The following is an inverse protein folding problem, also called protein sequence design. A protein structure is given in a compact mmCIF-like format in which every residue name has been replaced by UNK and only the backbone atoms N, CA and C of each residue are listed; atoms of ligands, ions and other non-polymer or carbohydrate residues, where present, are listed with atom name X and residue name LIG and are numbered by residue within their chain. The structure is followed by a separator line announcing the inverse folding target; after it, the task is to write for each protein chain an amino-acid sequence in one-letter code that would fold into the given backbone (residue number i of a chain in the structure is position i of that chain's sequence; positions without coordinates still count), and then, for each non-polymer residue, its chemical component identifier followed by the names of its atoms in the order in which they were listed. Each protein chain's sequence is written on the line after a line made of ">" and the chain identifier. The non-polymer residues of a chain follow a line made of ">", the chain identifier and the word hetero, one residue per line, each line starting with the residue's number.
data_IF_921990664033
#
_entry.id   IF_921990664033
#
_cell.length_a   1.000
_cell.length_b   1.000
_cell.length_c   1.000
_cell.angle_alpha   90.00
_cell.angle_beta   90.00
_cell.angle_gamma   90.00
#
_symmetry.space_group_name_H-M   'P 1'
#
loop_
_entity.id
_entity.type
_entity.pdbx_description
1 polymer ?
#
# COMPACT_ATOMS: atom_id res chain seq x y z
N UNK A 1 11.66 17.15 -1.87
CA UNK A 1 10.54 16.53 -1.89
C UNK A 1 10.37 15.58 -3.01
N UNK A 2 11.11 15.99 -4.02
CA UNK A 2 10.94 14.72 -5.19
C UNK A 2 11.31 13.72 -5.16
N UNK A 3 12.31 13.10 -4.20
CA UNK A 3 13.12 12.14 -3.76
C UNK A 3 12.08 11.49 -2.99
N UNK A 4 11.25 12.32 -1.98
CA UNK A 4 10.10 11.49 -1.20
C UNK A 4 9.07 10.99 -2.18
N UNK A 5 8.55 11.54 -3.13
CA UNK A 5 7.29 11.34 -4.10
C UNK A 5 8.03 9.71 -4.36
N UNK A 6 9.26 9.75 -4.92
CA UNK A 6 9.50 8.13 -5.38
C UNK A 6 9.46 7.20 -4.19
N UNK A 7 9.47 7.56 -3.06
CA UNK A 7 9.32 6.41 -1.87
C UNK A 7 7.73 6.62 -1.38
N UNK A 8 6.71 7.10 -2.24
CA UNK A 8 4.94 7.05 -1.79
C UNK A 8 4.45 5.63 -1.92
N UNK A 9 5.16 5.11 -3.42
CA UNK A 9 4.44 3.72 -3.72
C UNK A 9 4.99 2.59 -2.52
N UNK A 10 6.18 2.85 -2.65
CA UNK A 10 6.50 1.48 -1.60
C UNK A 10 6.27 1.87 -0.27
N UNK A 11 5.79 2.87 0.59
CA UNK A 11 5.56 3.34 2.04
C UNK A 11 3.61 2.81 1.73
N UNK A 12 2.76 3.47 1.04
CA UNK A 12 1.46 2.34 1.20
C UNK A 12 1.71 1.21 0.42
N UNK A 13 2.51 0.93 -0.06
CA UNK A 13 2.39 -0.97 0.35
C UNK A 13 2.47 -1.10 1.49
N UNK A 14 3.50 -0.62 2.35
CA UNK A 14 4.04 -0.61 3.57
C UNK A 14 2.47 -0.94 4.35
N UNK A 15 1.95 -0.05 4.39
CA UNK A 15 0.51 0.40 4.54
C UNK A 15 0.00 -0.39 4.98
N UNK A 16 -0.70 -1.27 3.83
CA UNK A 16 -1.58 -2.39 3.11
C UNK A 16 -0.69 -3.70 3.55
N UNK A 17 0.52 -3.87 3.90
CA UNK A 17 0.90 -5.02 4.93
C UNK A 17 1.15 -5.17 6.17
N UNK A 18 0.97 -3.91 7.05
CA UNK A 18 0.43 -3.73 8.25
C UNK A 18 -1.00 -4.30 8.45
N UNK A 19 -1.45 -3.71 7.62
CA UNK A 19 -3.21 -3.66 7.82
C UNK A 19 -3.56 -5.44 7.39
N UNK A 20 -2.81 -6.27 6.79
CA UNK A 20 -3.23 -7.60 6.36
C UNK A 20 -2.70 -7.90 7.91
N UNK A 21 -1.16 -8.02 8.57
CA UNK A 21 -0.54 -8.11 9.85
C UNK A 21 -2.01 -8.21 10.88
N UNK A 22 -2.52 -7.25 10.80
CA UNK A 22 -3.70 -6.72 11.34
C UNK A 22 -4.67 -7.36 11.77
N UNK A 23 -4.90 -7.96 10.25
CA UNK A 23 -6.25 -8.66 10.20
C UNK A 23 -6.24 -10.00 10.77
N UNK A 24 -4.40 -10.52 10.66
CA UNK A 24 -4.46 -12.00 10.88
C UNK A 24 -4.33 -12.34 12.00
N UNK A 25 -4.00 -11.09 13.12
CA UNK A 25 -3.99 -11.29 14.46
C UNK A 25 -5.27 -10.96 14.97
N UNK A 26 -5.94 -9.87 14.47
CA UNK A 26 -7.72 -9.50 15.04
C UNK A 26 -8.55 -11.00 14.65
N UNK A 27 -7.93 -11.89 13.85
CA UNK A 27 -8.94 -13.11 13.56
C UNK A 27 -10.30 -12.65 13.30
N UNK A 28 -10.72 -11.79 12.71
CA UNK A 28 -11.70 -10.94 12.09
C UNK A 28 -12.81 -11.81 10.99
N UNK A 29 -14.08 -11.66 11.24
CA UNK A 29 -14.57 -12.68 10.35
C UNK A 29 -14.98 -11.53 9.07
N UNK A 30 -14.42 -10.39 9.00
CA UNK A 30 -15.22 -9.79 7.87
C UNK A 30 -13.86 -9.17 7.09
N UNK A 31 -14.30 -9.47 5.87
CA UNK A 31 -12.93 -9.20 4.85
C UNK A 31 -13.12 -8.00 4.65
N UNK A 32 -13.41 -6.46 5.45
CA UNK A 32 -13.38 -5.33 5.31
C UNK A 32 -11.68 -4.99 5.13
N UNK A 33 -10.79 -5.27 6.33
CA UNK A 33 -9.37 -4.83 6.36
C UNK A 33 -8.62 -6.02 5.02
N UNK A 34 -9.21 -7.14 4.59
CA UNK A 34 -8.24 -7.87 3.45
C UNK A 34 -8.86 -6.58 2.39
N UNK A 35 -9.65 -6.68 1.91
CA UNK A 35 -10.01 -5.33 0.48
C UNK A 35 -9.38 -4.31 0.80
N UNK A 36 -9.48 -3.34 1.84
CA UNK A 36 -8.56 -2.39 2.25
C UNK A 36 -7.46 -2.65 1.55
N UNK A 37 -6.68 -3.44 2.12
CA UNK A 37 -5.25 -3.69 2.44
C UNK A 37 -5.03 -4.40 0.65
N UNK A 38 -5.43 -5.13 -0.06
CA UNK A 38 -6.07 -5.26 -1.11
C UNK A 38 -5.74 -3.74 -2.18
N UNK A 39 -6.62 -2.84 -2.20
CA UNK A 39 -6.94 -2.07 -2.73
C UNK A 39 -5.27 -0.72 -2.55
N UNK A 40 -4.73 -1.06 -1.16
CA UNK A 40 -3.55 -0.46 -0.76
C UNK A 40 -2.53 -1.17 -1.71
N UNK A 41 -2.54 -2.22 -1.80
CA UNK A 41 -1.40 -2.91 -2.44
C UNK A 41 -0.70 -2.42 -3.80
N UNK A 42 -2.60 -2.53 -4.95
CA UNK A 42 -2.68 -1.92 -6.09
C UNK A 42 -2.72 -1.02 -6.02
N UNK A 43 -2.91 -0.19 -5.36
CA UNK A 43 -2.48 1.42 -5.64
C UNK A 43 -0.90 2.18 -5.30
N UNK A 44 -0.71 1.36 -4.27
CA UNK A 44 0.71 1.24 -4.10
C UNK A 44 1.81 0.93 -5.29
N UNK A 45 1.68 -0.12 -5.69
CA UNK A 45 2.02 -0.72 -7.10
C UNK A 45 2.20 0.34 -7.96
N UNK A 46 1.35 0.59 -8.49
CA UNK A 46 0.66 1.75 -9.49
C UNK A 46 1.28 3.15 -9.13
N UNK A 47 1.52 3.75 -7.80
CA UNK A 47 2.02 4.70 -7.60
C UNK A 47 3.28 4.57 -7.90
N UNK A 48 4.12 3.60 -7.39
CA UNK A 48 5.56 3.48 -7.50
C UNK A 48 5.93 3.64 -9.25
N UNK A 49 5.15 2.77 -9.32
CA UNK A 49 5.57 2.88 -11.15
C UNK A 49 5.20 4.20 -12.25
N UNK A 50 4.22 4.80 -11.47
CA UNK A 50 4.00 5.90 -12.14
C UNK A 50 4.55 7.11 -11.80
N UNK A 51 4.86 7.06 -9.87
CA UNK A 51 5.43 8.62 -9.72
C UNK A 51 7.07 7.94 -10.52
N UNK A 52 7.51 7.06 -10.18
CA UNK A 52 8.82 6.81 -10.67
C UNK A 52 9.27 7.03 -12.36
N UNK A 53 8.26 6.99 -13.35
CA UNK A 53 8.33 7.31 -14.70
C UNK A 53 8.13 8.61 -14.86
N UNK A 54 7.53 9.22 -14.25
CA UNK A 54 7.20 10.84 -14.08
C UNK A 54 8.25 11.74 -13.61
N UNK A 55 8.44 11.88 -12.19
CA UNK A 55 9.22 11.82 -10.89
C UNK A 55 10.77 11.80 -11.74
N UNK A 56 11.31 12.13 -13.00
CA UNK A 56 12.77 11.94 -13.00
C UNK A 56 13.35 13.08 -12.06
#
# INVERSE_FOLDING_TARGET
>A
MKSFLKYLGPIIILIGTALLTVYYFENTAANTLLIIAGALMVSGLIAHVVINKYVE
#
